data_IF_519686076900
#
_entry.id   IF_519686076900
#
_cell.length_a   1.000
_cell.length_b   1.000
_cell.length_c   1.000
_cell.angle_alpha   90.00
_cell.angle_beta   90.00
_cell.angle_gamma   90.00
#
_symmetry.space_group_name_H-M   'P 1'
#
loop_
_entity.id
_entity.type
_entity.pdbx_description
1 polymer ?
#
# COMPACT_ATOMS: atom_id res chain seq x y z
N UNK A 1 16.54 -17.84 5.87
CA UNK A 1 15.51 -18.30 4.85
C UNK A 1 15.53 -17.11 4.10
N UNK A 2 14.60 -17.40 2.90
CA UNK A 2 14.64 -16.27 1.53
C UNK A 2 13.78 -14.91 2.34
N UNK A 3 12.91 -15.41 3.36
CA UNK A 3 12.55 -13.95 4.14
C UNK A 3 13.32 -12.73 4.52
N UNK A 4 14.33 -13.76 4.85
CA UNK A 4 15.69 -12.86 5.98
C UNK A 4 16.56 -12.51 5.20
N UNK A 5 16.64 -13.11 3.68
CA UNK A 5 17.83 -12.19 2.76
C UNK A 5 17.04 -11.06 2.22
N UNK A 6 15.18 -10.99 2.14
CA UNK A 6 15.04 -10.00 1.56
C UNK A 6 15.15 -8.82 2.59
N UNK A 7 14.67 -9.31 3.96
CA UNK A 7 14.89 -8.42 5.00
C UNK A 7 15.72 -7.24 5.03
N UNK A 8 17.14 -8.34 4.20
CA UNK A 8 18.29 -7.68 4.88
C UNK A 8 18.58 -7.02 3.95
N UNK A 9 18.18 -6.96 2.33
CA UNK A 9 18.21 -6.15 1.33
C UNK A 9 17.12 -5.08 1.51
N UNK A 10 15.98 -5.22 2.38
CA UNK A 10 15.20 -4.12 2.44
C UNK A 10 15.72 -2.43 3.00
N UNK A 11 16.08 -1.47 2.38
CA UNK A 11 16.54 -0.49 2.97
C UNK A 11 15.29 0.36 2.87
N UNK A 12 15.42 1.53 3.85
CA UNK A 12 13.85 2.24 3.56
C UNK A 12 13.58 2.54 2.38
N UNK A 13 12.02 2.49 2.61
CA UNK A 13 10.92 2.21 1.29
C UNK A 13 10.95 3.53 0.60
N UNK A 14 11.46 3.96 -0.51
CA UNK A 14 11.41 5.15 -1.80
C UNK A 14 10.35 5.11 -2.20
N UNK A 15 10.03 6.10 -2.62
CA UNK A 15 8.63 6.90 -3.73
C UNK A 15 9.04 6.15 -4.73
N UNK A 16 8.30 5.61 -5.56
CA UNK A 16 8.11 4.66 -6.44
C UNK A 16 8.47 3.31 -6.63
N UNK A 17 9.10 2.80 -5.32
CA UNK A 17 9.25 1.39 -5.17
C UNK A 17 7.80 0.64 -4.75
N UNK A 18 7.82 -0.50 -5.70
CA UNK A 18 6.56 -1.85 -4.91
C UNK A 18 6.78 -2.30 -3.77
N UNK A 19 6.00 -2.41 -3.19
CA UNK A 19 6.35 -3.47 -2.02
C UNK A 19 5.06 -4.04 -1.68
N UNK A 20 5.44 -5.55 -0.82
CA UNK A 20 4.61 -6.43 0.05
C UNK A 20 4.47 -5.51 1.29
N UNK A 21 3.45 -5.52 2.10
CA UNK A 21 3.24 -4.73 3.54
C UNK A 21 2.19 -5.91 4.23
N UNK A 22 2.48 -6.07 5.61
CA UNK A 22 1.01 -6.37 6.12
C UNK A 22 -0.24 -5.40 6.32
N UNK A 23 -0.97 -5.65 5.72
CA UNK A 23 -2.17 -4.91 5.37
C UNK A 23 -3.45 -5.06 6.35
N UNK A 24 -3.81 -6.26 7.15
CA UNK A 24 -4.20 -6.61 8.05
C UNK A 24 -4.28 -8.30 8.19
N UNK A 25 -5.70 -8.80 8.66
CA UNK A 25 -5.85 -10.27 8.46
C UNK A 25 -7.39 -10.36 8.29
N UNK A 26 -7.05 -11.88 8.40
CA UNK A 26 -9.15 -12.41 7.84
C UNK A 26 -9.63 -13.22 8.74
N UNK A 27 -11.00 -13.12 9.09
CA UNK A 27 -11.17 -13.71 9.96
C UNK A 27 -11.90 -15.31 9.40
N UNK A 28 -11.29 -16.47 10.13
CA UNK A 28 -11.64 -17.48 9.54
C UNK A 28 -12.84 -17.72 9.85
N UNK A 29 -13.89 -17.39 10.40
CA UNK A 29 -15.31 -17.49 10.67
C UNK A 29 -16.18 -16.98 9.47
N UNK A 30 -15.87 -15.70 9.61
CA UNK A 30 -16.75 -14.82 8.60
C UNK A 30 -16.43 -14.66 7.19
N UNK A 31 -15.18 -14.86 7.31
CA UNK A 31 -14.50 -14.05 5.79
C UNK A 31 -13.80 -12.75 5.87
N UNK A 32 -14.22 -11.99 6.62
CA UNK A 32 -14.06 -10.52 6.60
C UNK A 32 -12.63 -10.33 6.74
N UNK A 33 -12.05 -9.20 5.46
CA UNK A 33 -10.87 -8.94 5.85
C UNK A 33 -10.60 -7.63 7.20
N UNK A 34 -9.91 -7.50 8.27
CA UNK A 34 -9.85 -6.41 9.39
C UNK A 34 -8.39 -5.63 8.93
N UNK A 35 -8.36 -4.88 8.81
CA UNK A 35 -7.23 -3.46 8.99
C UNK A 35 -6.85 -3.54 10.07
N UNK A 36 -5.27 -3.51 10.21
CA UNK A 36 -4.16 -3.60 11.37
C UNK A 36 -4.20 -4.95 11.64
N UNK A 37 -3.89 -4.59 13.17
CA UNK A 37 -3.37 -5.99 13.78
C UNK A 37 -4.02 -6.78 14.29
N UNK A 38 -4.07 -8.34 14.60
CA UNK A 38 -4.81 -9.17 14.66
C UNK A 38 -5.11 -9.14 15.89
N UNK A 39 -6.54 -9.38 16.12
CA UNK A 39 -7.09 -9.34 17.42
C UNK A 39 -7.79 -10.75 18.11
N UNK A 40 -8.69 -10.92 19.17
CA UNK A 40 -8.78 -12.00 19.63
C UNK A 40 -10.15 -12.73 19.34
N UNK A 41 -11.15 -10.95 18.91
CA UNK A 41 -12.33 -11.49 19.04
C UNK A 41 -12.63 -10.43 17.10
N UNK A 42 -12.75 -11.34 16.76
CA UNK A 42 -13.87 -10.16 14.88
C UNK A 42 -14.82 -9.35 15.22
N UNK A 43 -14.09 -8.12 15.03
CA UNK A 43 -15.06 -6.99 15.25
C UNK A 43 -16.45 -7.13 14.10
N UNK A 44 -16.19 -7.82 12.52
CA UNK A 44 -17.26 -8.08 11.70
C UNK A 44 -18.00 -9.06 12.39
N UNK A 45 -18.01 -10.34 12.97
CA UNK A 45 -18.78 -11.17 13.46
C UNK A 45 -18.87 -11.59 14.83
N UNK A 46 -18.03 -10.78 15.73
CA UNK A 46 -17.88 -11.29 17.31
C UNK A 46 -17.25 -13.03 17.43
N UNK A 47 -16.93 -13.26 16.83
CA UNK A 47 -16.30 -14.61 16.22
C UNK A 47 -15.08 -14.26 17.60
N UNK A 48 -15.08 -15.46 18.45
CA UNK A 48 -13.29 -15.35 19.12
C UNK A 48 -12.32 -16.28 18.29
N UNK A 49 -11.37 -15.63 17.46
CA UNK A 49 -10.63 -16.41 16.35
C UNK A 49 -9.05 -16.07 17.22
N UNK A 50 -8.77 -15.68 17.65
CA UNK A 50 -7.45 -15.89 18.83
C UNK A 50 -6.21 -15.67 17.39
N UNK A 51 -5.17 -16.52 17.74
CA UNK A 51 -4.43 -16.75 16.91
C UNK A 51 -4.88 -17.52 15.35
N UNK A 52 -6.04 -17.44 14.90
CA UNK A 52 -6.33 -17.98 13.90
C UNK A 52 -6.66 -17.32 12.68
N UNK A 53 -6.78 -16.17 13.20
CA UNK A 53 -6.66 -15.22 12.02
C UNK A 53 -5.59 -15.36 11.19
N UNK A 54 -5.94 -15.14 9.54
CA UNK A 54 -4.89 -15.33 8.30
C UNK A 54 -4.37 -13.75 8.19
N UNK A 55 -2.81 -13.13 8.27
CA UNK A 55 -2.44 -12.33 7.83
C UNK A 55 -2.53 -12.20 6.30
N UNK A 56 -2.93 -10.86 6.29
CA UNK A 56 -3.41 -10.68 4.62
C UNK A 56 -1.97 -9.29 4.42
N UNK A 57 -1.36 -9.55 3.12
CA UNK A 57 -0.54 -9.11 3.04
C UNK A 57 -1.46 -8.88 1.31
N UNK A 58 -0.72 -7.06 1.32
CA UNK A 58 -0.50 -6.31 -0.30
C UNK A 58 0.13 -6.11 -0.54
N UNK A 59 0.13 -6.23 -2.40
CA UNK A 59 1.21 -5.50 -2.87
C UNK A 59 0.65 -4.10 -3.91
N UNK A 60 1.50 -3.14 -3.09
CA UNK A 60 1.13 -1.96 -3.77
C UNK A 60 2.41 -1.06 -4.22
N UNK A 61 2.40 0.19 -4.25
CA UNK A 61 3.73 1.26 -4.98
C UNK A 61 3.84 2.28 -4.36
N UNK A 62 5.05 2.42 -3.40
CA UNK A 62 5.45 3.69 -2.32
C UNK A 62 4.37 5.12 -3.36
N UNK A 63 4.09 5.59 -2.55
CA UNK A 63 3.61 7.06 -3.25
C UNK A 63 3.96 8.46 -2.57
N UNK A 64 3.49 7.70 -1.23
CA UNK A 64 4.28 8.98 -0.21
C UNK A 64 5.37 8.21 1.13
N UNK A 65 5.93 8.93 1.71
CA UNK A 65 7.06 8.54 2.55
C UNK A 65 6.82 9.67 3.43
N UNK A 66 7.50 9.67 4.74
CA UNK A 66 7.25 10.21 5.67
C UNK A 66 6.90 11.59 5.59
N UNK A 67 6.57 12.54 6.01
CA UNK A 67 6.56 13.76 5.55
C UNK A 67 5.88 14.32 4.78
N UNK A 68 5.57 13.45 3.37
CA UNK A 68 4.89 14.05 2.45
C UNK A 68 3.78 14.56 2.29
N UNK A 69 3.44 15.40 1.91
CA UNK A 69 2.20 15.81 1.86
C UNK A 69 1.75 15.71 0.31
N UNK A 70 0.38 15.22 0.39
CA UNK A 70 0.08 14.81 -1.28
C UNK A 70 -1.50 14.97 -1.26
N UNK A 71 -1.74 15.88 -2.73
CA UNK A 71 -2.74 16.13 -2.90
C UNK A 71 -3.35 15.30 -4.27
N UNK A 72 -4.54 15.39 -4.39
CA UNK A 72 -4.97 14.29 -5.53
C UNK A 72 -6.03 15.60 -6.07
N UNK A 73 -5.92 16.19 -7.40
CA UNK A 73 -7.03 17.02 -7.86
C UNK A 73 -6.74 16.40 -9.07
N UNK A 74 -8.22 16.82 -9.89
CA UNK A 74 -8.40 16.54 -10.99
C UNK A 74 -7.52 15.33 -11.94
N UNK A 75 -8.11 13.70 -11.11
CA UNK A 75 -7.25 12.74 -11.21
C UNK A 75 -5.61 12.93 -11.52
N UNK A 76 -4.32 13.72 -10.76
CA UNK A 76 -3.25 13.74 -10.88
C UNK A 76 -3.02 13.66 -9.22
N UNK A 77 -1.80 13.25 -9.30
CA UNK A 77 -1.11 13.34 -8.07
C UNK A 77 0.02 14.44 -7.77
N UNK A 78 -0.11 15.53 -6.74
CA UNK A 78 0.50 16.50 -6.33
C UNK A 78 1.47 16.38 -4.71
N UNK A 79 2.96 16.44 -4.79
CA UNK A 79 3.37 16.26 -3.63
C UNK A 79 4.06 17.41 -3.36
N UNK A 80 3.93 18.08 -2.02
CA UNK A 80 4.56 18.74 -1.56
C UNK A 80 4.03 19.99 -1.84
N UNK A 81 2.90 20.25 -2.31
CA UNK A 81 2.60 21.96 -2.56
C UNK A 81 3.13 22.10 -3.92
N UNK A 82 3.50 21.07 -4.95
CA UNK A 82 4.20 21.52 -6.17
C UNK A 82 3.12 21.68 -7.34
N UNK A 83 3.63 22.53 -7.84
CA UNK A 83 1.73 22.75 -9.29
C UNK A 83 2.35 21.80 -10.46
N UNK A 84 3.52 20.92 -10.28
CA UNK A 84 3.31 20.05 -11.54
C UNK A 84 3.37 18.70 -10.50
N UNK A 85 2.05 18.17 -11.31
CA UNK A 85 1.99 16.44 -10.80
C UNK A 85 3.66 15.45 -11.02
N UNK A 86 2.88 14.53 -10.08
CA UNK A 86 3.84 13.60 -9.97
C UNK A 86 4.17 12.82 -11.40
N UNK A 87 5.62 12.53 -12.02
CA UNK A 87 5.52 11.75 -12.94
C UNK A 87 5.20 10.68 -12.55
N UNK A 88 4.22 9.77 -13.22
CA UNK A 88 3.78 8.10 -13.13
C UNK A 88 3.41 7.50 -14.77
N UNK A 89 5.05 7.03 -14.96
CA UNK A 89 5.17 6.43 -16.10
C UNK A 89 4.44 4.78 -16.41
N UNK A 90 4.47 4.41 -14.45
CA UNK A 90 3.98 3.22 -14.47
C UNK A 90 2.31 2.91 -14.47
N UNK A 91 1.37 3.94 -14.83
CA UNK A 91 0.26 4.10 -14.82
C UNK A 91 -0.40 3.46 -16.25
N UNK A 92 -1.07 2.29 -16.26
CA UNK A 92 -1.56 1.93 -17.82
C UNK A 92 -2.82 2.70 -18.49
N UNK A 93 -3.34 3.34 -17.84
CA UNK A 93 -4.09 4.69 -17.70
C UNK A 93 -4.59 5.39 -16.70
N UNK A 94 -5.22 6.89 -17.34
CA UNK A 94 -4.96 7.82 -16.08
C UNK A 94 -6.15 7.40 -15.49
N UNK A 95 -5.90 8.19 -14.05
CA UNK A 95 -7.12 8.48 -13.42
C UNK A 95 -8.37 8.58 -13.78
N UNK A 96 -9.84 8.25 -13.71
CA UNK A 96 -10.61 8.77 -14.07
C UNK A 96 -11.96 8.89 -12.98
N UNK A 97 -11.37 8.76 -11.61
CA UNK A 97 -12.15 8.70 -10.67
C UNK A 97 -12.98 10.30 -9.93
N UNK A 98 -11.92 11.20 -10.46
CA UNK A 98 -12.62 12.55 -10.31
C UNK A 98 -13.01 13.19 -8.75
N UNK A 99 -12.10 12.34 -8.03
CA UNK A 99 -12.20 12.84 -6.78
C UNK A 99 -10.79 13.63 -5.91
N UNK A 100 -11.14 14.44 -5.01
CA UNK A 100 -10.12 15.06 -4.28
C UNK A 100 -9.90 14.72 -2.93
N UNK A 101 -8.56 14.20 -3.09
CA UNK A 101 -7.96 13.83 -1.22
C UNK A 101 -6.93 14.50 -1.11
N UNK A 102 -6.15 14.97 0.33
CA UNK A 102 -5.46 15.60 1.03
C UNK A 102 -5.07 14.54 1.92
N UNK A 103 -3.13 14.06 1.78
CA UNK A 103 -3.01 13.13 2.97
C UNK A 103 -1.52 14.21 3.31
N UNK A 104 -1.57 13.52 4.65
CA UNK A 104 -0.09 14.32 5.45
C UNK A 104 0.56 12.86 6.41
N UNK A 105 1.43 12.25 5.07
CA UNK A 105 2.09 11.22 5.76
C UNK A 105 2.88 11.29 6.77
N UNK A 106 2.42 10.33 7.88
CA UNK A 106 3.37 10.51 9.72
C UNK A 106 4.73 10.16 9.38
N UNK A 107 5.40 10.64 10.25
CA UNK A 107 6.49 9.81 10.56
C UNK A 107 6.67 8.44 10.62
N UNK A 108 7.67 7.79 10.01
CA UNK A 108 7.49 6.57 10.29
C UNK A 108 6.09 5.62 9.23
N UNK A 109 5.79 6.48 8.50
CA UNK A 109 5.05 5.98 7.66
C UNK A 109 4.91 6.23 6.44
N UNK A 110 3.82 5.15 5.70
CA UNK A 110 3.91 5.21 4.40
C UNK A 110 2.63 5.72 3.69
N UNK A 111 2.63 5.92 2.23
CA UNK A 111 0.92 6.14 1.67
C UNK A 111 1.55 5.22 0.40
N UNK A 112 0.47 4.52 0.42
CA UNK A 112 0.73 3.53 -0.96
C UNK A 112 -0.81 3.14 -1.72
N UNK A 113 -0.64 3.73 -3.06
CA UNK A 113 -1.16 3.25 -4.10
C UNK A 113 -1.20 1.99 -5.07
N UNK A 114 -2.29 1.67 -5.60
CA UNK A 114 -2.05 0.40 -7.01
C UNK A 114 -2.25 1.22 -7.77
N UNK A 115 -1.23 0.78 -8.71
CA UNK A 115 -1.23 1.05 -10.16
C UNK A 115 -2.18 0.86 -10.99
N UNK A 116 -3.26 0.11 -10.67
CA UNK A 116 -4.58 0.10 -11.44
C UNK A 116 -5.40 1.07 -10.90
N UNK A 117 -5.30 2.46 -11.00
CA UNK A 117 -5.67 3.50 -9.83
C UNK A 117 -7.13 3.73 -10.14
N UNK A 118 -7.73 3.03 -11.14
CA UNK A 118 -9.06 3.15 -11.09
C UNK A 118 -10.01 2.08 -10.92
N UNK A 119 -9.11 0.34 -10.36
CA UNK A 119 -9.85 -0.42 -9.90
C UNK A 119 -9.16 -0.54 -8.33
N UNK A 120 -8.09 -0.12 -7.95
CA UNK A 120 -7.52 -0.49 -6.75
C UNK A 120 -8.18 -0.27 -5.65
N UNK A 121 -8.33 -0.57 -4.58
CA UNK A 121 -8.75 -0.52 -2.83
C UNK A 121 -7.40 -0.28 -2.52
N UNK A 122 -7.14 1.54 -2.01
CA UNK A 122 -5.75 1.55 -1.77
C UNK A 122 -5.56 2.21 -0.23
N UNK A 123 -4.69 2.86 -0.25
CA UNK A 123 -4.70 3.80 0.77
C UNK A 123 -5.44 4.66 0.98
N UNK A 124 -6.03 5.50 -0.28
CA UNK A 124 -7.06 6.21 -0.40
C UNK A 124 -8.42 6.36 0.00
N UNK A 125 -9.12 4.84 0.18
CA UNK A 125 -9.80 4.07 0.70
C UNK A 125 -9.82 3.80 2.12
N UNK A 126 -8.95 3.39 2.82
CA UNK A 126 -8.77 2.40 3.87
C UNK A 126 -8.74 3.15 5.01
N UNK A 127 -9.75 2.83 5.89
CA UNK A 127 -9.74 3.44 7.08
C UNK A 127 -8.74 4.08 7.46
N UNK A 128 -7.58 3.39 8.10
CA UNK A 128 -6.19 4.37 7.80
C UNK A 128 -5.05 4.39 7.13
N UNK A 129 -5.03 5.55 6.36
CA UNK A 129 -4.81 5.58 5.59
C UNK A 129 -2.94 5.33 4.82
N UNK A 130 -2.44 4.94 6.12
CA UNK A 130 -0.97 4.88 6.10
C UNK A 130 -0.36 3.67 6.46
N UNK A 131 0.77 3.35 6.34
CA UNK A 131 1.30 1.69 6.25
C UNK A 131 1.85 2.20 7.05
N UNK A 132 2.94 2.19 8.16
CA UNK A 132 3.52 2.00 9.72
C UNK A 132 5.25 1.05 8.53
N UNK A 133 6.35 1.55 9.03
CA UNK A 133 7.58 0.62 8.35
C UNK A 133 7.58 -0.17 8.94
N UNK A 134 7.37 -0.71 10.15
CA UNK A 134 7.09 -2.07 10.38
C UNK A 134 6.55 -3.36 9.75
N UNK A 135 5.38 -2.49 8.97
CA UNK A 135 4.40 -2.96 8.13
C UNK A 135 5.37 -3.83 6.89
N UNK A 136 6.28 -3.19 6.11
CA UNK A 136 6.74 -3.77 5.30
C UNK A 136 7.51 -4.90 5.25
N UNK A 137 7.25 -5.51 4.65
CA UNK A 137 8.06 -6.91 4.42
C UNK A 137 8.97 -6.64 3.10
N UNK A 138 8.92 -6.70 2.26
CA UNK A 138 9.63 -6.77 1.04
C UNK A 138 9.29 -5.99 -0.18
N UNK A 139 10.60 -5.68 -0.85
CA UNK A 139 10.57 -4.79 -2.18
C UNK A 139 10.10 -5.78 -3.21
N UNK A 140 9.82 -5.57 -4.37
CA UNK A 140 9.40 -6.21 -5.43
C UNK A 140 10.25 -5.49 -6.69
N UNK A 141 11.33 -6.23 -6.85
CA UNK A 141 11.87 -5.99 -8.58
C UNK A 141 11.55 -6.64 -9.30
N UNK A 142 11.38 -5.19 -10.62
CA UNK A 142 11.02 -5.78 -12.02
C UNK A 142 11.99 -6.06 -12.83
N UNK A 143 13.08 -5.59 -12.79
CA UNK A 143 14.75 -5.72 -13.47
C UNK A 143 14.97 -7.34 -13.42
N UNK A 144 14.48 -8.15 -12.52
CA UNK A 144 14.57 -9.37 -12.60
C UNK A 144 14.42 -10.15 -14.05
N UNK A 145 13.35 -9.92 -14.14
CA UNK A 145 12.30 -10.34 -15.27
C UNK A 145 13.05 -9.98 -17.05
N UNK A 146 13.15 -11.00 -17.64
CA UNK A 146 13.91 -10.87 -19.04
C UNK A 146 12.89 -10.21 -20.07
N UNK A 147 11.63 -10.25 -19.70
CA UNK A 147 10.87 -9.69 -20.86
C UNK A 147 9.84 -8.66 -20.04
N UNK A 148 10.42 -7.36 -20.22
CA UNK A 148 9.59 -6.11 -19.29
C UNK A 148 8.21 -5.72 -19.46
N UNK A 149 7.87 -6.53 -20.75
CA UNK A 149 6.12 -6.43 -20.98
C UNK A 149 5.15 -7.77 -20.07
N UNK A 150 6.26 -8.50 -19.48
CA UNK A 150 5.37 -9.12 -19.22
C UNK A 150 4.64 -9.16 -17.52
N UNK A 151 4.87 -7.42 -16.84
CA UNK A 151 5.49 -7.29 -15.76
C UNK A 151 4.20 -6.19 -15.92
N UNK A 152 3.59 -6.10 -17.09
CA UNK A 152 2.34 -5.05 -16.58
C UNK A 152 0.79 -5.44 -16.17
#
# INVERSE_FOLDING_TARGET
GLGDVYKRQFSEPERGDVAIFVFGWQCPQCGAIIEGDKQDTCPACGSEVGKRGHTIYYVKRVIGVPGDVIDIVDDKVYLNGSDTPLDEPYLAEAMNQHETYHFEVPENCYFMMGDNRNYSLDARYWQNHYISRDKMVAKVFFEYFPTPKVIH
#
